data_IF_983566948333
#
_entry.id   IF_983566948333
#
_cell.length_a   1.000
_cell.length_b   1.000
_cell.length_c   1.000
_cell.angle_alpha   90.00
_cell.angle_beta   90.00
_cell.angle_gamma   90.00
#
_symmetry.space_group_name_H-M   'P 1'
#
loop_
_entity.id
_entity.type
_entity.pdbx_description
1 polymer ?
#
# COMPACT_ATOMS: atom_id res chain seq x y z
N UNK A 1 -24.56 26.22 18.63
CA UNK A 1 -23.42 27.44 18.11
C UNK A 1 -22.84 27.00 16.92
N UNK A 2 -22.81 27.22 15.81
CA UNK A 2 -22.06 26.15 14.14
C UNK A 2 -20.58 26.40 14.44
N UNK A 3 -20.24 25.06 14.50
CA UNK A 3 -18.74 25.04 14.70
C UNK A 3 -18.26 24.72 12.59
N UNK A 4 -17.37 25.63 12.73
CA UNK A 4 -16.66 25.89 11.03
C UNK A 4 -15.47 25.44 11.42
N UNK A 5 -14.98 24.35 10.13
CA UNK A 5 -14.25 24.10 9.71
C UNK A 5 -13.60 24.22 9.00
N UNK A 6 -12.03 24.37 9.25
CA UNK A 6 -10.95 25.15 8.00
C UNK A 6 -10.26 23.98 7.12
N UNK A 7 -9.95 24.38 5.98
CA UNK A 7 -8.90 23.59 5.65
C UNK A 7 -7.68 22.82 6.43
N UNK A 8 -7.52 21.50 6.24
CA UNK A 8 -6.49 20.62 7.04
C UNK A 8 -7.11 20.28 8.40
N UNK A 9 -8.32 20.72 8.77
CA UNK A 9 -8.49 20.35 9.99
C UNK A 9 -9.19 18.98 10.27
N UNK A 10 -8.86 18.20 11.32
CA UNK A 10 -9.36 16.73 11.52
C UNK A 10 -11.31 17.27 12.28
N UNK A 11 -11.51 16.22 11.33
CA UNK A 11 -13.29 16.03 11.35
C UNK A 11 -12.98 14.66 11.93
N UNK A 12 -13.96 14.20 12.84
CA UNK A 12 -14.27 13.16 14.00
C UNK A 12 -15.10 12.81 13.22
N UNK A 13 -15.63 11.21 13.22
CA UNK A 13 -16.98 10.57 12.80
C UNK A 13 -18.01 10.82 13.26
N UNK A 14 -18.04 11.41 14.35
CA UNK A 14 -20.00 11.90 14.50
C UNK A 14 -19.86 12.99 13.71
N UNK A 15 -19.03 13.99 13.51
CA UNK A 15 -18.62 15.74 12.85
C UNK A 15 -18.78 14.98 11.29
N UNK A 16 -18.44 13.65 11.22
CA UNK A 16 -18.05 13.08 9.68
C UNK A 16 -20.01 12.48 9.39
N UNK A 17 -20.30 11.92 10.33
CA UNK A 17 -21.97 11.75 10.06
C UNK A 17 -23.03 13.05 10.28
N UNK A 18 -22.89 14.14 10.92
CA UNK A 18 -23.26 14.98 11.09
C UNK A 18 -23.80 15.70 9.85
N UNK A 19 -22.57 15.98 8.49
CA UNK A 19 -22.66 16.59 7.33
C UNK A 19 -24.23 15.82 6.23
N UNK A 20 -24.43 14.94 6.49
CA UNK A 20 -25.45 13.92 5.81
C UNK A 20 -26.84 13.83 7.01
N UNK A 21 -26.87 14.78 8.16
CA UNK A 21 -28.50 14.67 8.76
C UNK A 21 -29.16 16.15 7.87
N UNK A 22 -30.51 15.54 7.91
CA UNK A 22 -31.75 16.99 7.50
C UNK A 22 -32.15 18.05 8.59
N UNK A 23 -32.49 19.32 7.97
CA UNK A 23 -32.90 20.55 8.87
C UNK A 23 -34.10 19.83 9.65
N UNK A 24 -34.08 20.46 11.17
CA UNK A 24 -34.96 19.92 11.87
C UNK A 24 -36.21 19.18 11.75
N UNK A 25 -36.85 18.39 12.32
CA UNK A 25 -38.50 17.96 12.48
C UNK A 25 -38.58 19.38 13.57
N UNK A 26 -39.69 20.34 13.16
CA UNK A 26 -40.70 21.10 14.32
C UNK A 26 -41.12 20.81 15.18
N UNK A 27 -41.20 19.56 15.23
CA UNK A 27 -42.41 18.68 16.37
C UNK A 27 -41.52 18.08 17.67
N UNK A 28 -40.24 17.51 17.00
CA UNK A 28 -39.77 17.36 18.12
C UNK A 28 -37.99 17.15 18.75
N UNK A 29 -37.74 18.63 17.87
CA UNK A 29 -35.99 18.90 17.92
C UNK A 29 -34.79 18.00 17.87
N UNK A 30 -35.13 16.57 17.76
CA UNK A 30 -34.28 15.55 17.08
C UNK A 30 -33.68 15.58 15.62
N UNK A 31 -32.32 15.69 15.56
CA UNK A 31 -32.14 15.46 14.60
C UNK A 31 -32.26 13.49 13.59
N UNK A 32 -33.04 13.74 12.94
CA UNK A 32 -33.57 12.25 12.21
C UNK A 32 -32.01 12.43 11.03
N UNK A 33 -31.67 11.27 10.58
CA UNK A 33 -30.34 11.31 9.62
C UNK A 33 -31.17 11.19 8.34
N UNK A 34 -31.01 11.42 7.09
CA UNK A 34 -32.07 11.96 5.95
C UNK A 34 -31.53 10.83 5.06
N UNK A 35 -31.81 9.44 5.44
CA UNK A 35 -31.61 8.25 4.99
C UNK A 35 -30.99 8.16 3.20
N UNK A 36 -31.77 9.30 2.68
CA UNK A 36 -31.57 9.26 1.52
C UNK A 36 -30.05 10.33 0.74
N UNK A 37 -30.56 11.29 1.31
CA UNK A 37 -28.80 11.45 1.45
C UNK A 37 -27.70 10.72 1.71
N UNK A 38 -27.58 9.65 2.32
CA UNK A 38 -26.27 8.72 2.61
C UNK A 38 -26.46 7.69 2.00
N UNK A 39 -27.56 7.15 1.59
CA UNK A 39 -27.76 6.16 0.79
C UNK A 39 -27.15 6.94 -0.69
N UNK A 40 -27.37 7.97 -1.14
CA UNK A 40 -27.11 8.73 -2.35
C UNK A 40 -25.17 8.92 -2.05
N UNK A 41 -24.58 9.24 -0.93
CA UNK A 41 -23.71 9.52 -0.32
C UNK A 41 -22.86 8.18 -0.83
N UNK A 42 -23.41 6.75 -0.18
CA UNK A 42 -23.22 5.15 -0.41
C UNK A 42 -22.91 5.16 -1.73
N UNK A 43 -23.99 5.56 -2.59
CA UNK A 43 -24.24 5.31 -4.00
C UNK A 43 -23.14 6.00 -4.73
N UNK A 44 -22.43 7.07 -4.30
CA UNK A 44 -21.27 8.37 -4.71
C UNK A 44 -20.05 7.49 -4.94
N UNK A 45 -20.31 7.16 -3.58
CA UNK A 45 -18.83 6.40 -2.85
C UNK A 45 -18.55 5.12 -3.91
N UNK A 46 -19.55 3.94 -3.93
CA UNK A 46 -19.58 2.86 -4.53
C UNK A 46 -19.53 3.31 -6.29
N UNK A 47 -19.82 3.93 -7.11
CA UNK A 47 -19.13 4.01 -8.37
C UNK A 47 -17.78 5.23 -8.33
N UNK A 48 -17.64 5.98 -7.22
CA UNK A 48 -16.33 6.14 -7.43
C UNK A 48 -14.86 5.17 -7.43
N UNK A 49 -15.79 4.36 -6.52
CA UNK A 49 -14.62 3.38 -6.03
C UNK A 49 -14.46 2.57 -7.68
N UNK A 50 -15.35 2.16 -8.13
CA UNK A 50 -15.72 1.18 -9.40
C UNK A 50 -14.99 1.83 -10.71
N UNK A 51 -15.34 3.24 -10.20
CA UNK A 51 -14.36 3.71 -11.04
C UNK A 51 -12.84 4.04 -11.45
N UNK A 52 -12.36 4.26 -10.07
CA UNK A 52 -11.17 4.23 -9.32
C UNK A 52 -10.59 2.66 -9.76
N UNK A 53 -11.15 1.44 -9.55
CA UNK A 53 -10.94 0.29 -10.25
C UNK A 53 -10.47 -0.08 -11.30
N UNK A 54 -11.33 0.25 -12.10
CA UNK A 54 -11.25 0.75 -13.71
C UNK A 54 -9.76 1.22 -14.72
N UNK A 55 -9.75 2.63 -14.11
CA UNK A 55 -8.73 3.62 -14.21
C UNK A 55 -7.69 2.87 -13.73
N UNK A 56 -7.50 1.73 -12.65
CA UNK A 56 -6.50 1.46 -12.05
C UNK A 56 -6.20 0.75 -13.14
N UNK A 57 -6.53 -0.29 -13.39
CA UNK A 57 -6.56 -0.82 -14.67
C UNK A 57 -5.77 -0.45 -16.19
N UNK A 58 -7.35 0.72 -16.47
CA UNK A 58 -6.16 1.18 -17.15
C UNK A 58 -4.83 1.80 -17.48
N UNK A 59 -4.54 2.36 -15.99
CA UNK A 59 -2.81 3.02 -16.26
C UNK A 59 -1.90 1.79 -16.05
N UNK A 60 -2.39 0.83 -15.55
CA UNK A 60 -1.52 -0.35 -15.47
C UNK A 60 -1.02 -0.67 -16.91
N UNK A 61 -2.17 -1.34 -17.79
CA UNK A 61 -1.99 -1.26 -19.36
C UNK A 61 -0.94 -0.34 -19.84
N UNK A 62 -0.83 0.89 -19.69
CA UNK A 62 -0.35 1.58 -20.30
C UNK A 62 1.40 2.03 -19.90
N UNK A 63 1.23 1.68 -18.45
CA UNK A 63 2.66 1.31 -18.17
C UNK A 63 3.44 0.64 -18.61
N UNK A 64 3.18 -0.61 -18.46
CA UNK A 64 3.29 -2.05 -18.90
C UNK A 64 3.71 -1.77 -20.18
N UNK A 65 3.16 -0.74 -21.37
CA UNK A 65 3.25 -0.93 -22.47
C UNK A 65 4.28 -0.07 -22.55
N UNK A 66 4.25 1.47 -22.31
CA UNK A 66 5.50 1.64 -22.40
C UNK A 66 6.96 1.12 -21.22
N UNK A 67 6.73 0.97 -20.45
CA UNK A 67 8.08 -0.21 -19.74
C UNK A 67 8.67 -1.58 -20.50
N UNK A 68 7.86 -2.26 -21.45
CA UNK A 68 7.50 -3.25 -22.45
C UNK A 68 8.78 -2.28 -23.66
N UNK A 69 8.12 -1.50 -24.50
CA UNK A 69 8.77 -0.58 -24.81
C UNK A 69 9.94 0.00 -25.04
N UNK A 70 10.66 0.19 -23.62
CA UNK A 70 11.57 0.82 -23.04
C UNK A 70 12.74 -0.75 -23.30
N UNK A 71 11.86 -1.42 -22.51
CA UNK A 71 12.32 -3.07 -22.43
C UNK A 71 13.36 -3.56 -24.07
N UNK A 72 12.31 -3.77 -24.73
CA UNK A 72 12.68 -3.77 -26.11
C UNK A 72 13.93 -2.64 -26.81
N UNK A 73 13.67 -1.39 -26.30
CA UNK A 73 15.05 -0.58 -27.48
C UNK A 73 16.13 -0.47 -26.37
N UNK A 74 16.39 -1.03 -25.09
CA UNK A 74 16.82 -1.13 -24.27
C UNK A 74 18.14 -2.22 -24.73
N UNK A 75 17.41 -3.74 -25.26
CA UNK A 75 17.74 -4.27 -25.28
C UNK A 75 18.45 -3.99 -26.93
N UNK A 76 18.09 -3.61 -27.73
CA UNK A 76 18.50 -3.62 -29.30
C UNK A 76 20.05 -2.06 -29.00
N UNK A 77 19.89 -1.45 -28.39
CA UNK A 77 20.89 -0.26 -28.06
C UNK A 77 21.88 -1.82 -26.97
N UNK A 78 21.81 -2.02 -26.12
CA UNK A 78 22.90 -3.13 -25.41
C UNK A 78 23.40 -4.02 -26.55
N UNK A 79 22.64 -4.64 -27.53
CA UNK A 79 22.90 -5.85 -28.67
C UNK A 79 23.76 -5.05 -30.03
N UNK A 80 23.03 -4.04 -30.17
CA UNK A 80 23.48 -3.38 -31.76
C UNK A 80 24.39 -2.21 -31.57
N UNK A 81 24.61 -0.93 -30.44
CA UNK A 81 25.20 -0.08 -30.39
C UNK A 81 26.09 -0.46 -29.55
N UNK A 82 27.27 0.43 -29.89
CA UNK A 82 28.03 1.37 -28.91
C UNK A 82 27.78 1.88 -28.01
N UNK A 83 27.30 3.02 -27.85
CA UNK A 83 26.56 4.54 -27.16
C UNK A 83 26.46 4.14 -26.02
N UNK A 84 26.86 4.02 -25.37
CA UNK A 84 26.38 4.07 -23.66
C UNK A 84 26.10 5.08 -23.34
N UNK A 85 26.00 6.02 -23.64
CA UNK A 85 25.17 7.27 -23.19
C UNK A 85 23.45 6.84 -23.68
N UNK A 86 23.32 6.02 -24.54
CA UNK A 86 22.35 5.71 -25.20
C UNK A 86 21.41 4.63 -24.33
N UNK A 87 22.17 3.78 -23.82
CA UNK A 87 22.16 2.51 -22.77
C UNK A 87 21.41 3.16 -21.47
N UNK A 88 22.25 3.95 -21.22
CA UNK A 88 22.37 4.87 -19.58
C UNK A 88 21.08 5.93 -19.76
N UNK A 89 20.80 6.11 -21.06
CA UNK A 89 19.79 7.27 -20.79
C UNK A 89 18.41 6.17 -20.76
N UNK A 90 18.48 4.97 -21.57
CA UNK A 90 17.62 4.32 -21.66
C UNK A 90 17.56 3.24 -20.74
N UNK A 91 18.22 3.31 -19.53
CA UNK A 91 18.14 2.72 -18.29
C UNK A 91 17.44 3.45 -17.33
N UNK A 92 17.64 5.06 -17.43
CA UNK A 92 17.32 6.03 -16.53
C UNK A 92 15.74 6.70 -16.81
N UNK A 93 15.46 6.31 -18.20
CA UNK A 93 14.15 6.34 -18.21
C UNK A 93 13.19 5.16 -18.36
N UNK A 94 13.86 3.88 -18.05
CA UNK A 94 13.27 2.92 -17.46
C UNK A 94 12.69 2.78 -16.16
N UNK A 95 13.87 3.10 -15.67
CA UNK A 95 14.13 3.50 -14.04
C UNK A 95 12.45 4.69 -13.09
N UNK A 96 12.52 5.92 -14.27
CA UNK A 96 11.47 6.79 -14.10
C UNK A 96 10.46 6.39 -14.44
N UNK A 97 10.17 5.55 -15.43
CA UNK A 97 8.75 5.06 -16.28
C UNK A 97 8.23 4.23 -14.54
N UNK A 98 9.08 3.23 -14.19
CA UNK A 98 8.73 2.27 -13.86
C UNK A 98 8.35 3.14 -12.22
N UNK A 99 8.90 3.93 -11.89
CA UNK A 99 9.05 4.56 -10.49
C UNK A 99 7.48 5.29 -10.72
N UNK A 100 7.25 5.64 -11.84
CA UNK A 100 6.22 6.66 -11.60
C UNK A 100 5.11 5.71 -11.56
N UNK A 101 4.85 4.19 -12.33
CA UNK A 101 3.68 3.57 -11.72
C UNK A 101 3.55 2.86 -11.06
N UNK A 102 4.97 2.76 -9.82
CA UNK A 102 4.92 2.39 -8.56
C UNK A 102 4.14 3.49 -7.45
N UNK A 103 4.50 4.76 -7.83
CA UNK A 103 3.86 5.44 -7.50
C UNK A 103 2.20 5.84 -7.82
N UNK A 104 1.49 5.70 -8.86
CA UNK A 104 0.80 5.59 -9.06
C UNK A 104 -0.04 4.66 -8.55
N UNK A 105 0.41 3.44 -8.48
CA UNK A 105 -0.33 2.26 -7.53
C UNK A 105 -0.43 2.46 -6.12
N UNK A 106 0.45 3.20 -5.72
CA UNK A 106 0.21 3.39 -3.99
C UNK A 106 -0.56 4.73 -4.08
N UNK A 107 -0.88 5.72 -4.82
CA UNK A 107 -2.01 6.85 -5.44
C UNK A 107 -3.37 6.39 -4.86
N UNK A 108 -3.41 5.30 -6.21
CA UNK A 108 -4.65 4.47 -6.52
C UNK A 108 -5.35 3.65 -5.32
N UNK A 109 -4.40 2.81 -4.45
CA UNK A 109 -4.74 2.34 -3.26
C UNK A 109 -5.27 2.93 -1.87
N UNK A 110 -4.73 3.95 -2.03
CA UNK A 110 -4.80 4.97 -1.20
C UNK A 110 -6.42 5.42 -1.11
N UNK A 111 -6.58 6.01 -2.53
CA UNK A 111 -8.11 6.66 -2.73
C UNK A 111 -9.11 5.46 -2.89
N UNK A 112 -8.67 4.27 -3.39
CA UNK A 112 -9.50 2.75 -2.83
C UNK A 112 -9.71 2.68 -1.39
N UNK A 113 -9.02 2.83 -0.91
CA UNK A 113 -9.05 2.69 1.12
C UNK A 113 -9.73 4.00 1.35
N UNK A 114 -9.56 5.18 0.91
CA UNK A 114 -10.40 6.09 1.28
C UNK A 114 -12.17 5.95 1.18
N UNK A 115 -12.18 5.59 -0.48
CA UNK A 115 -13.96 5.13 -0.63
C UNK A 115 -14.34 4.17 0.20
N UNK A 116 -13.35 3.26 0.37
CA UNK A 116 -13.94 1.91 1.11
C UNK A 116 -14.31 2.80 2.99
N UNK A 117 -13.38 3.51 3.66
CA UNK A 117 -13.74 3.69 4.53
C UNK A 117 -15.16 4.62 4.72
N UNK A 118 -14.80 5.17 3.20
CA UNK A 118 -16.76 6.39 3.45
C UNK A 118 -17.73 5.45 3.67
N UNK A 119 -17.53 4.37 2.49
CA UNK A 119 -18.49 3.16 2.89
C UNK A 119 -18.46 2.23 3.45
N UNK A 120 -17.96 2.21 4.71
CA UNK A 120 -17.44 1.32 5.97
C UNK A 120 -18.60 2.47 7.07
N UNK A 121 -18.26 3.36 7.48
CA UNK A 121 -18.78 4.09 7.82
C UNK A 121 -20.03 4.44 7.59
N UNK A 122 -20.67 4.85 6.45
CA UNK A 122 -22.05 4.96 5.95
C UNK A 122 -23.17 3.85 6.42
N UNK A 123 -22.30 2.90 6.04
CA UNK A 123 -23.64 1.66 5.40
C UNK A 123 -23.08 0.97 7.30
N UNK A 124 -22.07 0.94 7.78
CA UNK A 124 -22.60 0.74 9.30
C UNK A 124 -23.42 1.74 10.16
N UNK A 125 -23.51 3.16 10.01
CA UNK A 125 -24.51 4.21 10.30
C UNK A 125 -26.12 3.39 9.77
N UNK A 126 -26.24 3.06 8.92
CA UNK A 126 -27.50 2.09 8.47
C UNK A 126 -27.90 1.29 8.34
N UNK A 127 -26.78 0.49 9.63
CA UNK A 127 -27.20 -1.03 9.53
C UNK A 127 -27.25 -2.09 8.72
N UNK A 128 -26.27 -1.86 7.62
CA UNK A 128 -26.55 -2.30 6.61
C UNK A 128 -24.63 -2.96 6.01
N UNK A 129 -24.35 -3.14 7.40
CA UNK A 129 -22.61 -3.81 6.73
C UNK A 129 -21.93 -4.37 5.91
N UNK A 130 -22.20 -4.45 4.91
CA UNK A 130 -21.99 -5.54 3.79
C UNK A 130 -20.86 -5.37 3.11
N UNK A 131 -19.88 -4.67 3.65
CA UNK A 131 -18.48 -4.35 2.98
C UNK A 131 -17.42 -4.47 4.25
N UNK A 132 -18.15 -4.89 5.34
CA UNK A 132 -17.99 -4.97 6.93
C UNK A 132 -17.36 -6.55 7.10
N UNK A 133 -18.48 -7.40 6.48
CA UNK A 133 -18.88 -8.38 6.79
C UNK A 133 -18.02 -9.37 5.54
N UNK A 134 -16.86 -9.62 5.70
CA UNK A 134 -15.81 -10.80 5.55
C UNK A 134 -16.16 -11.57 5.70
N UNK A 135 -16.36 -12.75 4.31
CA UNK A 135 -16.25 -14.46 4.45
C UNK A 135 -14.88 -15.12 5.14
N UNK A 136 -14.48 -15.31 6.43
CA UNK A 136 -12.87 -15.96 6.61
C UNK A 136 -12.91 -17.15 6.28
N UNK A 137 -11.55 -17.00 5.41
CA UNK A 137 -11.13 -18.35 4.81
C UNK A 137 -9.93 -18.67 5.58
N UNK A 138 -10.11 -20.45 5.81
CA UNK A 138 -8.90 -20.81 6.93
C UNK A 138 -7.63 -21.22 6.17
N UNK A 139 -8.18 -21.35 4.96
CA UNK A 139 -6.92 -22.13 4.21
C UNK A 139 -5.38 -21.76 4.72
N UNK A 140 -4.53 -22.65 4.24
CA UNK A 140 -3.10 -22.58 4.51
C UNK A 140 -2.94 -22.05 3.72
N UNK A 141 -1.92 -20.78 3.24
CA UNK A 141 -0.80 -20.12 1.87
C UNK A 141 -0.26 -21.41 1.80
N UNK A 142 0.14 -22.96 1.92
CA UNK A 142 0.59 -24.27 1.14
C UNK A 142 -0.02 -24.29 0.57
N UNK A 143 -1.31 -24.17 1.03
CA UNK A 143 -2.23 -25.14 -0.29
C UNK A 143 -2.34 -24.49 -1.65
N UNK A 144 -1.90 -24.82 -2.75
CA UNK A 144 -1.51 -23.96 -3.70
C UNK A 144 -2.82 -23.77 -4.45
N UNK A 145 -4.13 -24.50 -4.60
CA UNK A 145 -5.34 -24.22 -4.95
C UNK A 145 -6.14 -24.05 -4.37
N UNK A 146 -6.04 -23.31 -2.86
CA UNK A 146 -6.41 -22.77 -1.92
C UNK A 146 -7.15 -21.23 -2.03
N UNK A 147 -7.95 -21.02 -1.32
CA UNK A 147 -8.33 -19.53 -1.37
C UNK A 147 -7.17 -18.47 -0.79
N UNK A 148 -6.80 -17.84 -0.76
CA UNK A 148 -6.32 -16.77 -0.05
C UNK A 148 -6.33 -15.27 0.03
N UNK A 149 -6.69 -14.36 0.81
CA UNK A 149 -7.12 -13.16 0.91
C UNK A 149 -5.76 -12.14 0.64
N UNK A 150 -5.47 -12.79 -0.36
CA UNK A 150 -4.18 -11.43 -1.15
C UNK A 150 -5.06 -10.35 -1.74
N UNK A 151 -4.47 -8.85 -1.48
CA UNK A 151 -5.17 -7.57 -1.71
C UNK A 151 -4.19 -7.59 -3.45
N UNK A 152 -4.93 -7.48 -4.59
CA UNK A 152 -4.75 -7.58 -5.48
C UNK A 152 -3.77 -6.00 -5.55
N UNK A 153 -4.38 -4.84 -5.66
CA UNK A 153 -4.02 -3.63 -5.85
C UNK A 153 -2.19 -3.76 -4.68
N UNK A 154 -1.61 -4.17 -3.64
CA UNK A 154 -1.16 -5.00 -3.00
C UNK A 154 0.71 -5.38 -4.26
N UNK A 155 -0.34 -6.36 -4.68
CA UNK A 155 0.85 -7.43 -5.65
C UNK A 155 1.00 -6.76 -6.99
N UNK A 156 -0.15 -5.91 -7.33
CA UNK A 156 0.79 -4.73 -8.42
C UNK A 156 2.11 -3.73 -7.89
N UNK A 157 1.44 -3.38 -7.00
CA UNK A 157 2.97 -2.26 -6.36
C UNK A 157 3.76 -3.18 -5.64
N UNK A 158 3.78 -4.54 -5.73
CA UNK A 158 4.95 -5.51 -5.51
C UNK A 158 5.80 -5.56 -7.39
N UNK A 159 4.82 -5.48 -7.90
CA UNK A 159 5.11 -5.53 -9.22
C UNK A 159 5.77 -4.95 -9.90
N UNK A 160 5.11 -3.51 -9.94
CA UNK A 160 6.12 -2.03 -9.75
C UNK A 160 6.91 -1.75 -9.06
N UNK A 161 7.42 -2.11 -8.48
CA UNK A 161 8.46 -2.30 -7.11
C UNK A 161 9.80 -2.74 -7.39
N UNK A 162 9.15 -4.25 -8.17
CA UNK A 162 10.56 -5.44 -8.46
C UNK A 162 10.85 -4.48 -9.84
N UNK A 163 10.11 -3.89 -10.67
CA UNK A 163 10.79 -3.24 -12.07
C UNK A 163 11.04 -2.39 -11.85
N UNK A 164 10.66 -1.48 -10.61
CA UNK A 164 11.49 -0.22 -10.49
C UNK A 164 13.26 -0.49 -10.02
N UNK A 165 13.11 -1.45 -9.25
CA UNK A 165 14.48 -1.95 -8.64
C UNK A 165 15.29 -2.65 -9.49
N UNK A 166 14.67 -3.29 -10.81
CA UNK A 166 15.23 -4.02 -11.49
C UNK A 166 16.38 -2.85 -12.72
N UNK A 167 15.48 -2.17 -13.09
CA UNK A 167 15.81 -0.88 -13.50
C UNK A 167 17.01 0.19 -13.26
N UNK A 168 16.64 0.34 -11.85
CA UNK A 168 17.90 0.97 -10.96
C UNK A 168 19.02 -0.14 -10.88
N UNK A 169 19.09 -1.25 -10.50
CA UNK A 169 20.12 -2.14 -10.70
C UNK A 169 20.77 -1.85 -12.26
N UNK A 170 20.12 -2.02 -13.57
CA UNK A 170 20.38 -1.90 -14.60
C UNK A 170 21.38 -0.69 -14.84
N UNK A 171 20.73 0.65 -14.42
CA UNK A 171 20.99 1.97 -14.83
C UNK A 171 22.25 1.96 -13.66
N UNK A 172 22.69 1.42 -12.86
CA UNK A 172 24.05 1.33 -11.69
C UNK A 172 25.00 0.48 -12.58
N UNK A 173 24.20 -0.84 -13.27
CA UNK A 173 25.21 -1.72 -14.08
C UNK A 173 26.30 -1.14 -14.85
N UNK A 174 25.47 0.20 -15.93
CA UNK A 174 25.31 0.89 -16.89
C UNK A 174 26.79 1.82 -16.62
N UNK A 175 26.17 2.49 -15.71
CA UNK A 175 26.82 3.59 -14.99
C UNK A 175 27.97 3.38 -14.39
N UNK A 176 28.44 2.15 -13.87
CA UNK A 176 29.95 1.82 -13.23
C UNK A 176 30.79 0.74 -14.12
N UNK A 177 30.40 0.67 -15.23
CA UNK A 177 30.50 -0.15 -16.24
C UNK A 177 31.19 1.22 -17.33
N UNK A 178 30.82 2.15 -17.31
CA UNK A 178 30.95 3.36 -17.79
C UNK A 178 33.04 3.49 -18.20
N UNK A 179 33.27 3.01 -17.43
CA UNK A 179 35.02 3.10 -17.93
C UNK A 179 36.17 2.00 -17.49
N UNK A 180 36.74 1.18 -18.42
CA UNK A 180 37.97 -0.30 -18.45
C UNK A 180 38.49 0.34 -17.21
N UNK A 181 38.62 1.45 -16.71
CA UNK A 181 39.52 2.30 -15.38
C UNK A 181 38.92 1.93 -14.00
N UNK A 182 37.64 1.92 -14.26
CA UNK A 182 36.08 1.77 -13.44
C UNK A 182 36.17 0.16 -12.81
N UNK A 183 35.86 -0.64 -13.73
CA UNK A 183 36.17 -2.05 -13.76
C UNK A 183 37.47 -3.00 -12.99
N UNK A 184 37.94 -2.15 -13.12
CA UNK A 184 39.33 -2.13 -12.34
C UNK A 184 39.51 -2.26 -11.21
N UNK A 185 38.86 -0.80 -10.86
CA UNK A 185 38.77 -0.01 -9.58
C UNK A 185 37.98 -1.51 -8.82
N UNK A 186 36.79 -1.39 -9.29
CA UNK A 186 35.80 -2.09 -8.48
C UNK A 186 36.46 -3.53 -8.42
N UNK A 187 37.35 -4.08 -9.44
CA UNK A 187 37.64 -5.25 -9.28
C UNK A 187 38.66 -5.44 -7.75
N UNK A 188 39.56 -4.32 -8.11
CA UNK A 188 40.17 -3.95 -6.67
C UNK A 188 39.75 -4.03 -5.32
N UNK A 189 38.50 -3.09 -5.49
CA UNK A 189 37.65 -2.69 -4.25
C UNK A 189 36.85 -3.91 -3.43
N UNK A 190 36.41 -5.38 -4.36
CA UNK A 190 35.99 -6.56 -4.64
C UNK A 190 37.31 -6.97 -4.28
N UNK A 191 38.24 -7.03 -4.58
CA UNK A 191 39.54 -7.86 -4.02
C UNK A 191 40.00 -7.46 -2.73
N UNK A 192 39.73 -6.13 -2.42
CA UNK A 192 39.92 -5.45 -0.62
C UNK A 192 39.09 -6.12 0.30
N UNK A 193 38.16 -7.07 -0.55
CA UNK A 193 37.37 -7.38 0.74
C UNK A 193 37.56 -8.82 0.54
N UNK A 194 38.07 -9.35 1.29
CA UNK A 194 39.17 -11.13 1.14
C UNK A 194 37.75 -12.16 1.47
N UNK A 195 36.63 -11.03 2.21
CA UNK A 195 35.13 -12.12 2.01
C UNK A 195 34.75 -12.33 1.19
N UNK A 196 34.51 -11.42 0.19
CA UNK A 196 33.72 -11.19 -1.09
C UNK A 196 34.12 -12.19 -2.15
N UNK A 197 35.26 -11.77 -2.14
CA UNK A 197 36.23 -12.25 -3.24
C UNK A 197 36.43 -14.10 -3.09
N UNK A 198 36.29 -14.41 -1.91
CA UNK A 198 35.75 -15.96 -1.48
C UNK A 198 34.94 -16.16 -2.11
N UNK A 199 33.79 -15.21 -1.73
CA UNK A 199 32.46 -15.82 -2.27
C UNK A 199 32.59 -16.18 -3.68
N UNK A 200 33.06 -15.23 -4.07
CA UNK A 200 32.79 -14.60 -5.41
C UNK A 200 33.43 -15.81 -7.13
N UNK A 201 34.77 -15.93 -6.07
CA UNK A 201 35.59 -17.28 -6.80
C UNK A 201 35.16 -18.66 -6.16
N UNK A 202 34.52 -19.05 -5.48
CA UNK A 202 33.93 -20.14 -5.08
C UNK A 202 32.61 -20.15 -5.74
N UNK A 203 31.87 -19.11 -6.03
CA UNK A 203 30.28 -19.43 -7.07
C UNK A 203 30.83 -18.85 -8.55
N UNK A 204 31.78 -18.50 -8.77
CA UNK A 204 32.43 -18.47 -10.40
C UNK A 204 32.60 -20.20 -10.79
N UNK A 205 33.35 -21.04 -9.90
CA UNK A 205 34.02 -22.34 -10.22
C UNK A 205 32.98 -23.42 -10.30
N UNK A 206 32.14 -22.63 -9.34
CA UNK A 206 30.91 -24.07 -8.85
C UNK A 206 29.50 -23.67 -9.41
N UNK A 207 29.07 -24.04 -10.48
CA UNK A 207 27.95 -24.21 -11.12
C UNK A 207 27.05 -24.73 -10.41
N UNK A 208 27.10 -25.33 -9.67
CA UNK A 208 26.51 -26.10 -8.70
C UNK A 208 25.52 -25.01 -7.52
N UNK A 209 26.81 -24.93 -6.59
CA UNK A 209 26.41 -23.50 -5.88
C UNK A 209 26.19 -22.23 -6.15
N UNK A 210 26.33 -21.64 -7.59
CA UNK A 210 25.98 -20.98 -8.32
C UNK A 210 23.71 -20.87 -8.06
N UNK A 211 23.51 -22.32 -8.60
CA UNK A 211 22.01 -22.68 -8.91
C UNK A 211 21.39 -22.70 -7.44
N UNK A 212 22.25 -23.22 -6.25
CA UNK A 212 21.84 -23.59 -5.12
C UNK A 212 20.93 -22.09 -4.57
N UNK A 213 22.13 -21.47 -4.24
CA UNK A 213 22.25 -19.51 -4.08
C UNK A 213 21.03 -18.77 -5.10
N UNK A 214 20.80 -19.35 -5.89
CA UNK A 214 19.98 -18.60 -7.13
C UNK A 214 18.22 -19.09 -6.67
N UNK A 215 18.58 -20.29 -5.97
CA UNK A 215 17.05 -20.87 -5.87
C UNK A 215 17.11 -20.40 -4.50
N UNK A 216 17.63 -20.17 -3.46
CA UNK A 216 17.37 -19.73 -2.39
C UNK A 216 17.04 -18.33 -2.75
N UNK A 217 17.80 -17.30 -3.09
CA UNK A 217 17.29 -15.91 -3.10
C UNK A 217 15.52 -15.98 -3.74
N UNK A 218 15.57 -16.90 -4.29
CA UNK A 218 14.26 -16.82 -4.93
C UNK A 218 13.03 -17.39 -4.29
N UNK A 219 13.61 -18.44 -3.41
CA UNK A 219 12.37 -18.80 -2.01
C UNK A 219 12.27 -17.86 -0.81
N UNK A 220 13.66 -16.91 -0.69
CA UNK A 220 13.17 -15.72 0.05
C UNK A 220 12.62 -14.51 -0.03
N UNK A 221 12.90 -14.43 -1.76
CA UNK A 221 12.26 -13.22 -2.31
C UNK A 221 10.69 -13.54 -2.66
N UNK A 222 10.56 -14.68 -3.36
CA UNK A 222 9.17 -15.02 -3.32
C UNK A 222 8.33 -15.21 -1.78
N UNK A 223 8.85 -15.63 -0.89
CA UNK A 223 8.32 -15.33 0.79
C UNK A 223 8.14 -13.84 1.16
N UNK A 224 9.17 -13.16 0.92
CA UNK A 224 8.83 -11.84 1.01
C UNK A 224 7.56 -11.09 0.45
N UNK A 225 7.37 -11.58 -0.81
CA UNK A 225 6.43 -10.71 -1.86
C UNK A 225 5.62 -11.57 -0.93
N UNK A 226 4.94 -12.69 -0.85
CA UNK A 226 3.68 -13.49 -0.09
C UNK A 226 3.24 -12.81 1.53
N UNK A 227 4.36 -12.53 1.61
CA UNK A 227 4.14 -11.80 3.41
C UNK A 227 4.10 -10.41 3.00
N UNK A 228 4.79 -9.66 1.57
CA UNK A 228 3.92 -8.39 1.72
C UNK A 228 2.47 -7.75 1.09
N UNK A 229 2.24 -8.86 0.57
CA UNK A 229 0.75 -9.00 -0.38
C UNK A 229 -0.34 -9.53 0.71
N UNK A 230 -0.14 -9.94 1.77
CA UNK A 230 -1.46 -10.52 2.18
C UNK A 230 -2.07 -9.32 2.83
N UNK A 231 -3.69 -9.49 2.14
CA UNK A 231 -4.75 -8.64 2.53
C UNK A 231 -5.03 -8.43 3.78
N UNK A 232 -6.23 -7.88 4.36
CA UNK A 232 -6.76 -7.53 5.56
C UNK A 232 -7.36 -8.73 6.13
N UNK A 233 -7.85 -9.63 5.63
CA UNK A 233 -8.31 -10.53 5.91
C UNK A 233 -6.96 -11.77 6.55
N UNK A 234 -6.20 -11.61 5.77
CA UNK A 234 -5.06 -13.08 6.17
C UNK A 234 -4.23 -12.57 7.48
N UNK A 235 -4.30 -11.12 8.31
CA UNK A 235 -3.98 -10.70 9.55
C UNK A 235 -4.40 -11.13 10.58
N UNK A 236 -5.58 -11.57 10.64
CA UNK A 236 -6.56 -11.88 11.94
C UNK A 236 -6.04 -12.96 12.07
N UNK A 237 -5.52 -13.37 13.80
CA UNK A 237 -5.09 -13.64 14.40
C UNK A 237 -5.93 -15.44 14.18
N UNK A 238 -5.60 -16.05 14.17
CA UNK A 238 -5.82 -17.39 14.03
C UNK A 238 -6.32 -17.95 15.96
N UNK A 239 -7.91 -18.07 15.39
CA UNK A 239 -7.89 -18.42 16.61
C UNK A 239 -7.46 -19.70 17.91
N UNK A 240 -7.38 -18.65 18.94
CA UNK A 240 -6.00 -18.81 20.71
C UNK A 240 -6.38 -20.41 20.55
N UNK A 241 -4.81 -20.98 20.04
CA UNK A 241 -4.58 -22.11 20.49
C UNK A 241 -3.12 -22.57 19.53
N UNK A 242 -2.29 -22.83 20.55
CA UNK A 242 0.01 -22.74 20.49
C UNK A 242 0.46 -21.77 19.93
N UNK A 243 -0.05 -20.54 20.63
CA UNK A 243 1.29 -19.58 19.84
C UNK A 243 2.04 -18.60 20.72
N UNK A 244 2.30 -19.64 22.11
CA UNK A 244 3.27 -18.85 22.99
C UNK A 244 5.12 -19.10 23.05
N UNK A 245 5.25 -19.65 22.27
CA UNK A 245 7.02 -19.79 21.82
C UNK A 245 6.99 -19.17 21.01
N UNK A 246 5.95 -19.42 19.50
CA UNK A 246 6.91 -18.17 18.13
C UNK A 246 6.99 -16.75 18.28
N UNK A 247 5.94 -16.52 19.34
CA UNK A 247 5.50 -14.70 19.16
C UNK A 247 6.38 -14.41 19.22
N UNK A 248 7.53 -14.60 21.04
CA UNK A 248 8.53 -14.30 21.71
C UNK A 248 9.92 -14.32 20.67
N UNK A 249 10.13 -15.76 19.71
CA UNK A 249 10.98 -14.92 18.71
C UNK A 249 10.81 -14.06 17.73
N UNK A 250 9.77 -13.90 16.93
CA UNK A 250 9.11 -13.23 15.67
C UNK A 250 9.11 -11.84 16.58
N UNK A 251 8.80 -11.43 17.69
CA UNK A 251 9.10 -10.18 18.25
C UNK A 251 10.06 -9.56 18.66
N UNK A 252 11.49 -10.33 19.15
CA UNK A 252 12.67 -9.74 19.03
C UNK A 252 13.22 -9.40 17.61
N UNK A 253 12.56 -10.20 16.11
CA UNK A 253 13.42 -9.37 15.02
C UNK A 253 12.57 -8.70 14.59
N UNK A 254 11.32 -8.63 14.83
CA UNK A 254 10.10 -7.53 14.75
C UNK A 254 11.25 -6.08 14.87
N UNK A 255 11.51 -6.31 16.11
CA UNK A 255 12.07 -4.86 16.93
C UNK A 255 13.33 -4.91 15.86
N UNK A 256 14.15 -5.56 15.96
CA UNK A 256 15.46 -5.03 14.90
C UNK A 256 14.77 -4.46 13.83
N UNK A 257 14.20 -5.08 13.35
CA UNK A 257 13.76 -4.53 11.88
C UNK A 257 13.19 -3.28 11.63
N UNK A 258 12.31 -2.86 12.92
CA UNK A 258 11.91 -2.03 12.83
C UNK A 258 12.64 -0.24 12.71
N UNK A 259 13.85 -0.65 13.43
CA UNK A 259 15.05 0.46 13.34
C UNK A 259 15.48 0.95 11.95
N UNK A 260 15.21 0.30 10.96
CA UNK A 260 15.98 0.10 9.42
C UNK A 260 14.46 0.64 8.17
N UNK A 261 13.14 0.40 9.18
CA UNK A 261 12.57 1.16 7.85
C UNK A 261 11.36 1.53 8.40
N UNK A 262 11.07 3.06 8.86
CA UNK A 262 10.19 3.43 9.22
C UNK A 262 8.94 4.10 7.78
N UNK A 263 8.31 2.97 7.85
CA UNK A 263 7.15 3.35 7.26
C UNK A 263 6.21 2.98 8.25
N UNK A 264 5.33 4.17 8.40
CA UNK A 264 4.22 4.28 9.32
C UNK A 264 3.08 3.40 8.68
N UNK A 265 2.82 3.00 8.89
CA UNK A 265 1.35 2.33 8.73
C UNK A 265 0.87 1.71 10.05
N UNK A 266 0.74 2.47 10.90
CA UNK A 266 -0.78 3.26 11.86
C UNK A 266 -2.31 2.94 10.64
N UNK A 267 -2.97 1.95 11.08
CA UNK A 267 -3.78 1.96 12.11
C UNK A 267 -4.58 0.01 12.41
N UNK A 268 -4.75 -0.09 13.67
CA UNK A 268 -5.54 -1.64 13.81
C UNK A 268 -5.25 -1.61 15.22
N UNK A 269 -5.02 -0.61 16.29
CA UNK A 269 -4.66 -0.97 17.54
C UNK A 269 -5.32 0.37 18.56
N UNK A 270 -6.35 0.71 17.81
CA UNK A 270 -7.07 1.83 18.92
C UNK A 270 -7.09 3.49 18.95
N UNK A 271 -7.03 3.62 17.72
CA UNK A 271 -6.72 5.42 17.19
C UNK A 271 -7.59 5.58 16.40
N UNK A 272 -8.73 6.42 16.68
CA UNK A 272 -9.80 7.06 15.27
C UNK A 272 -9.42 7.72 14.44
N UNK A 273 -10.09 7.18 13.59
CA UNK A 273 -9.97 7.31 11.77
C UNK A 273 -10.19 9.08 12.15
N UNK A 274 -9.41 9.79 12.16
CA UNK A 274 -9.73 11.19 11.44
C UNK A 274 -9.75 11.47 9.76
N UNK A 275 -11.10 11.86 9.98
CA UNK A 275 -11.14 12.50 8.54
C UNK A 275 -10.96 13.76 8.42
N UNK A 276 -10.34 14.87 7.37
CA UNK A 276 -9.76 15.71 7.44
C UNK A 276 -10.32 16.37 6.19
N UNK A 277 -10.69 18.22 6.29
CA UNK A 277 -10.98 18.87 5.56
C UNK A 277 -10.57 19.39 4.07
N UNK A 278 -10.40 19.24 3.10
CA UNK A 278 -9.50 19.30 2.04
C UNK A 278 -9.72 20.98 0.90
N UNK A 279 -11.20 21.08 1.05
CA UNK A 279 -11.25 22.29 0.53
C UNK A 279 -11.43 23.82 0.88
N UNK A 280 -11.32 24.99 0.55
CA UNK A 280 -10.83 26.05 0.54
C UNK A 280 -12.01 26.73 1.35
N UNK A 281 -13.45 26.74 0.84
CA UNK A 281 -14.28 26.69 1.84
C UNK A 281 -14.51 26.16 3.00
N UNK A 282 -14.94 26.67 3.77
CA UNK A 282 -15.26 26.31 5.32
C UNK A 282 -16.35 25.28 5.13
N UNK A 283 -15.98 24.47 6.06
CA UNK A 283 -17.37 23.30 6.32
C UNK A 283 -18.06 23.70 7.75
N UNK A 284 -19.51 24.04 7.34
CA UNK A 284 -20.52 24.28 8.57
C UNK A 284 -20.43 23.51 9.10
N UNK A 285 -21.08 23.11 10.09
CA UNK A 285 -21.69 21.96 11.11
C UNK A 285 -22.09 22.66 12.28
N UNK A 286 -23.53 22.36 11.69
CA UNK A 286 -25.09 22.47 12.70
C UNK A 286 -24.54 22.31 14.28
N UNK A 287 -24.53 22.83 15.06
CA UNK A 287 -24.44 22.45 16.39
C UNK A 287 -25.35 22.85 17.06
N UNK A 288 -26.20 21.69 17.78
CA UNK A 288 -27.61 21.90 18.80
C UNK A 288 -27.77 20.87 19.69
N UNK A 289 -26.63 20.99 20.54
CA UNK A 289 -26.66 20.30 22.03
C UNK A 289 -26.53 19.17 22.05
N UNK A 290 -25.30 18.75 22.76
CA UNK A 290 -25.18 17.81 23.69
C UNK A 290 -24.80 18.92 25.03
N UNK A 291 -26.50 18.92 25.68
CA UNK A 291 -26.79 19.95 26.57
C UNK A 291 -27.98 19.42 27.20
N UNK A 292 -28.25 18.06 27.78
CA UNK A 292 -29.05 17.60 28.21
C UNK A 292 -29.12 15.96 29.27
N UNK A 293 -28.16 16.17 29.95
CA UNK A 293 -28.41 14.82 30.66
C UNK A 293 -27.45 15.08 32.45
N UNK A 294 -27.27 16.26 32.54
CA UNK A 294 -26.96 16.79 34.49
C UNK A 294 -27.79 17.66 34.58
N UNK A 295 -29.10 17.20 34.68
CA UNK A 295 -30.03 17.90 35.65
C UNK A 295 -30.87 17.05 36.30
N UNK A 296 -30.84 15.62 36.66
CA UNK A 296 -32.09 15.07 37.03
C UNK A 296 -31.47 14.11 38.45
N UNK A 297 -30.78 14.97 39.13
CA UNK A 297 -30.79 14.41 40.66
C UNK A 297 -30.52 15.38 41.61
N UNK A 298 -31.50 16.53 41.70
CA UNK A 298 -31.94 16.90 43.17
C UNK A 298 -33.33 16.40 43.35
N UNK A 299 -33.89 15.69 44.92
CA UNK A 299 -34.33 16.60 45.85
C UNK A 299 -35.83 15.62 45.46
N UNK A 300 -36.38 14.61 46.07
CA UNK A 300 -37.37 14.04 47.06
C UNK A 300 -36.88 12.58 47.74
#
# INVERSE_FOLDING_TARGET
MEQVKKKDESISKQEYIKCYHSEKDPTSGKEIPNKDLINKAIEIALDTRKFEIELYWKRTAYFVLFIGAIFVGYYNVFSNSKSHWASLFIAALGFLLSLLWYMANRGSKFWQENWEAHIEELSTYLGTPIFGIIKSHKDPIRKVMGHYPFSVSKVNQMVSLIITISWFLTFIKDSLIFNENDKQIIKKVIANCSFLDTILFFLQDNIWWRTIIGIIIIIIFSGYVIWRCKGFAAKLPKDGTSNGKEKKKFHRLREGLKKFFHVSHKDRNGKEIYYFWNYSSELKLDNTSSANDEDQNKTN
#
